data_IF_993901717911
#
_entry.id   IF_993901717911
#
_cell.length_a   1.000
_cell.length_b   1.000
_cell.length_c   1.000
_cell.angle_alpha   90.00
_cell.angle_beta   90.00
_cell.angle_gamma   90.00
#
_symmetry.space_group_name_H-M   'P 1'
#
loop_
_entity.id
_entity.type
_entity.pdbx_description
1 polymer ?
#
# COMPACT_ATOMS: atom_id res chain seq x y z
N UNK A 1 -33.83 -11.24 3.17
CA UNK A 1 -32.78 -10.67 3.82
C UNK A 1 -31.32 -11.17 2.92
N UNK A 2 -30.59 -10.65 1.87
CA UNK A 2 -29.57 -11.01 1.29
C UNK A 2 -28.46 -10.15 2.15
N UNK A 3 -27.29 -10.46 2.53
CA UNK A 3 -26.10 -10.13 3.04
C UNK A 3 -25.10 -9.53 1.68
N UNK A 4 -26.06 -9.51 0.52
CA UNK A 4 -25.28 -8.80 -0.46
C UNK A 4 -25.59 -7.45 -1.11
N UNK A 5 -26.05 -6.79 -0.57
CA UNK A 5 -26.00 -5.41 -0.89
C UNK A 5 -24.92 -4.54 0.10
N UNK A 6 -24.31 -5.25 0.86
CA UNK A 6 -24.10 -4.01 1.88
C UNK A 6 -22.49 -3.74 1.07
N UNK A 7 -22.08 -2.67 1.11
CA UNK A 7 -21.42 -2.12 0.70
C UNK A 7 -19.94 -2.24 1.41
N UNK A 8 -19.69 -2.36 2.45
CA UNK A 8 -18.95 -3.40 3.92
C UNK A 8 -18.62 -4.61 3.14
N UNK A 9 -19.00 -5.50 3.02
CA UNK A 9 -19.04 -6.76 2.63
C UNK A 9 -18.60 -7.09 1.13
N UNK A 10 -18.03 -6.30 0.17
CA UNK A 10 -18.04 -6.04 -1.25
C UNK A 10 -16.86 -5.57 -1.24
N UNK A 11 -15.93 -4.60 0.27
CA UNK A 11 -15.19 -4.28 0.33
C UNK A 11 -13.76 -5.43 0.27
N UNK A 12 -12.71 -5.80 0.02
CA UNK A 12 -11.72 -6.83 0.05
C UNK A 12 -10.55 -6.15 0.07
N UNK A 13 -9.48 -7.18 0.48
CA UNK A 13 -8.20 -7.62 0.17
C UNK A 13 -7.64 -8.60 -0.44
N UNK A 14 -6.92 -8.97 -1.52
CA UNK A 14 -6.27 -9.77 -1.86
C UNK A 14 -4.96 -9.93 -1.76
N UNK A 15 -4.13 -10.71 -0.73
CA UNK A 15 -2.98 -10.13 -0.89
C UNK A 15 -1.70 -11.41 -0.69
N UNK A 16 -0.91 -11.03 -0.59
CA UNK A 16 0.03 -12.01 -0.23
C UNK A 16 1.47 -11.58 0.19
N UNK A 17 2.29 -12.09 1.20
CA UNK A 17 3.41 -11.25 1.94
C UNK A 17 4.47 -12.38 1.66
N UNK A 18 6.39 -12.18 1.84
CA UNK A 18 6.92 -12.79 1.49
C UNK A 18 6.77 -14.21 2.03
N UNK A 19 5.54 -14.45 3.08
CA UNK A 19 5.56 -15.62 4.00
C UNK A 19 4.77 -16.79 3.05
N UNK A 20 4.04 -16.43 2.44
CA UNK A 20 3.08 -17.13 1.30
C UNK A 20 3.59 -17.23 -0.61
N UNK A 21 4.37 -15.76 -0.82
CA UNK A 21 5.29 -16.01 -1.67
C UNK A 21 5.90 -15.28 -2.26
N UNK A 22 7.55 -16.41 -2.79
CA UNK A 22 8.53 -15.50 -2.98
C UNK A 22 8.37 -14.36 -3.82
N UNK A 23 9.73 -13.53 -3.71
CA UNK A 23 9.84 -12.07 -4.61
C UNK A 23 9.22 -12.20 -6.02
N UNK A 24 9.75 -12.76 -7.35
CA UNK A 24 9.72 -13.63 -7.96
C UNK A 24 8.25 -13.49 -8.38
N UNK A 25 7.56 -13.94 -7.53
CA UNK A 25 5.63 -14.59 -7.93
C UNK A 25 5.04 -13.02 -7.80
N UNK A 26 5.79 -12.45 -6.59
CA UNK A 26 5.12 -11.37 -6.08
C UNK A 26 5.13 -10.27 -7.35
N UNK A 27 6.48 -10.36 -7.74
CA UNK A 27 6.52 -9.24 -9.26
C UNK A 27 5.87 -9.77 -10.82
N UNK A 28 5.91 -10.55 -10.72
CA UNK A 28 4.80 -11.42 -11.88
C UNK A 28 3.12 -10.84 -11.78
N UNK A 29 2.63 -10.92 -10.51
CA UNK A 29 1.59 -11.23 -10.23
C UNK A 29 1.17 -9.09 -9.87
N UNK A 30 2.14 -8.27 -9.62
CA UNK A 30 2.21 -6.45 -10.18
C UNK A 30 2.42 -6.21 -11.71
N UNK A 31 3.33 -7.20 -12.21
CA UNK A 31 3.14 -6.58 -13.40
C UNK A 31 2.25 -6.56 -14.08
N UNK A 32 1.40 -7.65 -14.08
CA UNK A 32 -0.14 -7.61 -14.56
C UNK A 32 -1.05 -7.98 -14.13
N UNK A 33 -1.68 -7.00 -12.68
CA UNK A 33 -2.64 -7.13 -12.05
C UNK A 33 -4.23 -7.27 -12.67
N UNK A 34 -4.39 -7.19 -14.19
CA UNK A 34 -5.73 -7.68 -14.45
C UNK A 34 -6.35 -8.89 -14.47
N UNK A 35 -5.66 -9.84 -14.12
CA UNK A 35 -6.41 -11.26 -13.66
C UNK A 35 -6.86 -11.00 -12.17
N UNK A 36 -5.93 -10.38 -11.76
CA UNK A 36 -6.32 -10.10 -9.72
C UNK A 36 -7.68 -9.17 -9.50
N UNK A 37 -7.93 -8.30 -10.49
CA UNK A 37 -8.63 -6.84 -10.30
C UNK A 37 -9.99 -7.24 -11.20
N UNK A 38 -9.80 -8.21 -11.81
CA UNK A 38 -11.17 -8.90 -12.09
C UNK A 38 -12.33 -8.83 -11.52
N UNK A 39 -13.55 -8.21 -11.86
CA UNK A 39 -14.71 -8.48 -11.10
C UNK A 39 -15.15 -7.41 -9.63
N UNK A 40 -13.99 -6.17 -10.12
CA UNK A 40 -13.86 -5.10 -8.99
C UNK A 40 -14.18 -4.29 -9.56
N UNK A 41 -15.14 -3.14 -9.24
CA UNK A 41 -15.65 -1.83 -9.57
C UNK A 41 -14.74 -0.65 -9.13
N UNK A 42 -14.11 -0.99 -8.21
CA UNK A 42 -12.92 0.28 -7.65
C UNK A 42 -12.07 -0.76 -7.31
N UNK A 43 -10.19 -0.81 -7.59
CA UNK A 43 -9.15 -1.18 -6.86
C UNK A 43 -8.02 0.06 -6.80
N UNK A 44 -6.76 -0.64 -5.87
CA UNK A 44 -5.44 -0.19 -6.27
C UNK A 44 -4.76 -1.34 -5.56
N UNK A 45 -3.42 -1.36 -6.23
CA UNK A 45 -2.30 -2.36 -6.36
C UNK A 45 -1.62 -1.73 -5.71
N UNK A 46 -1.28 -2.15 -4.40
CA UNK A 46 -0.10 -2.09 -3.25
C UNK A 46 0.99 -3.11 -3.73
N UNK A 47 2.14 -2.46 -4.29
CA UNK A 47 2.94 -3.12 -4.22
C UNK A 47 4.59 -2.90 -3.76
N UNK A 48 5.05 -3.77 -2.68
CA UNK A 48 6.54 -3.62 -2.02
C UNK A 48 7.73 -4.31 -2.43
N UNK A 49 8.54 -4.50 -1.93
CA UNK A 49 9.69 -5.79 -1.52
C UNK A 49 8.89 -6.38 -0.61
N UNK A 50 8.11 -6.33 -0.08
CA UNK A 50 7.60 -7.88 1.46
C UNK A 50 6.26 -8.02 0.95
N UNK A 51 5.27 -6.95 -0.22
CA UNK A 51 4.08 -7.34 0.13
C UNK A 51 3.64 -7.03 -1.29
N UNK A 52 2.54 -7.77 -1.90
CA UNK A 52 1.67 -7.43 -3.00
C UNK A 52 0.09 -7.61 -2.28
N UNK A 53 -1.02 -6.11 -2.28
CA UNK A 53 -1.99 -6.24 -1.93
C UNK A 53 -2.96 -5.51 -2.92
N UNK A 54 -3.82 -6.42 -3.39
CA UNK A 54 -5.28 -5.85 -4.00
C UNK A 54 -6.10 -5.26 -3.06
N UNK A 55 -6.39 -4.22 -3.18
CA UNK A 55 -7.18 -3.51 -2.18
C UNK A 55 -8.39 -3.02 -3.13
N UNK A 56 -9.80 -3.41 -2.77
CA UNK A 56 -11.12 -3.54 -3.64
C UNK A 56 -12.17 -3.34 -3.13
N UNK A 57 -13.32 -3.19 -4.57
CA UNK A 57 -14.56 -2.86 -3.77
C UNK A 57 -14.80 -4.19 -5.00
N UNK A 58 -15.91 -4.99 -4.72
CA UNK A 58 -16.09 -6.43 -5.58
C UNK A 58 -17.52 -5.63 -6.37
N UNK A 59 -17.77 -6.17 -7.73
CA UNK A 59 -19.14 -6.04 -7.93
C UNK A 59 -19.85 -6.78 -7.24
N UNK A 60 -21.11 -6.65 -8.02
CA UNK A 60 -22.20 -7.67 -7.50
C UNK A 60 -21.85 -9.21 -7.96
N UNK A 61 -21.18 -9.36 -8.58
CA UNK A 61 -21.10 -10.89 -9.13
C UNK A 61 -20.09 -11.85 -7.95
N UNK A 62 -19.83 -12.57 -7.64
CA UNK A 62 -19.32 -13.49 -6.82
C UNK A 62 -17.88 -13.67 -7.47
N UNK A 63 -16.76 -13.01 -6.61
CA UNK A 63 -15.23 -13.36 -7.04
C UNK A 63 -14.67 -14.64 -7.33
N UNK A 64 -13.86 -14.73 -8.47
CA UNK A 64 -12.92 -16.16 -8.45
C UNK A 64 -12.09 -16.17 -6.93
N UNK A 65 -11.87 -17.52 -6.72
CA UNK A 65 -11.66 -18.01 -5.44
C UNK A 65 -9.91 -17.47 -5.85
N UNK A 66 -9.25 -16.89 -4.48
CA UNK A 66 -7.99 -16.60 -4.86
C UNK A 66 -6.75 -17.91 -5.24
N UNK A 67 -6.38 -17.11 -5.83
CA UNK A 67 -4.63 -18.04 -6.83
C UNK A 67 -4.26 -19.24 -5.72
N UNK A 68 -3.47 -19.86 -5.39
CA UNK A 68 -2.92 -20.58 -4.54
C UNK A 68 -1.64 -19.72 -4.23
N UNK A 69 -1.59 -19.35 -3.27
CA UNK A 69 -0.96 -18.72 -2.22
C UNK A 69 -1.09 -17.53 -2.00
N UNK A 70 -2.87 -16.89 -2.50
CA UNK A 70 -2.82 -15.85 -2.25
C UNK A 70 -3.77 -15.75 -1.21
N UNK A 71 -4.19 -14.74 0.15
CA UNK A 71 -5.25 -14.77 0.72
C UNK A 71 -6.02 -13.63 0.59
N UNK A 72 -7.68 -14.27 1.22
CA UNK A 72 -8.21 -13.32 0.78
C UNK A 72 -8.99 -12.53 2.34
N UNK A 73 -9.44 -11.31 2.08
CA UNK A 73 -10.50 -10.73 3.52
C UNK A 73 -10.98 -10.07 3.13
N UNK A 74 -12.57 -9.77 3.39
CA UNK A 74 -13.47 -9.19 3.23
C UNK A 74 -14.32 -8.17 4.57
N UNK A 75 -15.00 -7.13 4.26
CA UNK A 75 -15.53 -6.58 5.28
C UNK A 75 -14.78 -5.81 6.10
N UNK A 76 -15.05 -5.78 7.24
CA UNK A 76 -14.36 -5.29 8.39
C UNK A 76 -12.66 -5.75 8.60
N UNK A 77 -12.57 -7.41 8.16
CA UNK A 77 -11.22 -7.34 7.82
C UNK A 77 -10.45 -7.00 6.81
N UNK A 78 -10.88 -6.32 6.01
CA UNK A 78 -10.43 -5.22 5.25
C UNK A 78 -10.04 -4.06 5.46
N UNK A 79 -11.41 -3.83 5.48
CA UNK A 79 -10.86 -2.36 6.50
C UNK A 79 -9.78 -2.47 7.41
N UNK A 80 -9.92 -2.98 8.51
CA UNK A 80 -8.64 -3.65 9.51
C UNK A 80 -7.36 -4.10 9.14
N UNK A 81 -7.42 -4.75 7.74
CA UNK A 81 -6.09 -5.06 7.25
C UNK A 81 -5.17 -3.77 6.59
N UNK A 82 -6.01 -2.93 5.43
CA UNK A 82 -5.83 -1.37 5.45
C UNK A 82 -5.67 -0.66 6.45
N UNK A 83 -5.55 -0.25 7.50
CA UNK A 83 -5.44 0.52 8.16
C UNK A 83 -4.10 0.25 8.87
N UNK A 84 -3.88 -1.18 9.53
CA UNK A 84 -3.05 -1.92 10.34
C UNK A 84 -1.41 -2.10 8.97
N UNK A 85 -1.63 -2.12 7.52
CA UNK A 85 -0.55 -1.96 6.77
C UNK A 85 -0.29 -0.50 6.75
N UNK A 86 -1.37 0.34 6.41
CA UNK A 86 -1.32 1.62 6.26
C UNK A 86 -0.21 2.61 7.58
N UNK A 87 -0.50 1.90 9.17
CA UNK A 87 0.36 2.36 9.98
C UNK A 87 1.49 1.15 10.12
N UNK A 88 1.82 0.31 9.13
CA UNK A 88 3.20 -0.20 9.34
C UNK A 88 2.82 -1.39 10.24
N UNK A 89 1.90 -1.70 10.70
CA UNK A 89 1.31 -2.64 12.16
C UNK A 89 2.40 -4.18 11.89
N UNK A 90 1.12 -4.18 10.45
CA UNK A 90 2.03 -5.43 9.71
C UNK A 90 2.77 -5.85 8.72
N UNK A 91 3.68 -5.03 8.88
CA UNK A 91 5.33 -5.31 8.42
C UNK A 91 6.11 -5.70 9.39
N UNK A 92 7.18 -6.38 8.28
CA UNK A 92 8.27 -7.28 8.75
C UNK A 92 9.02 -6.04 9.90
N UNK A 93 9.10 -4.72 9.29
CA UNK A 93 9.34 -3.48 10.55
C UNK A 93 7.89 -3.12 11.05
N UNK A 94 8.49 -3.09 12.34
CA UNK A 94 6.52 -2.23 12.62
C UNK A 94 6.75 -0.98 12.64
N UNK A 95 6.01 -0.10 11.94
CA UNK A 95 5.63 1.40 11.59
C UNK A 95 6.88 1.85 10.83
N UNK A 96 7.34 1.01 9.92
CA UNK A 96 8.43 1.31 8.63
C UNK A 96 7.90 2.53 8.13
N UNK A 97 8.66 3.34 8.26
CA UNK A 97 8.51 4.77 7.53
C UNK A 97 7.81 4.84 6.16
N UNK A 98 8.47 4.13 5.27
CA UNK A 98 8.59 3.59 3.68
C UNK A 98 7.18 3.74 3.64
N UNK A 99 6.21 2.51 4.30
CA UNK A 99 5.17 2.05 3.91
C UNK A 99 3.82 2.41 3.83
N UNK A 100 3.83 3.64 4.53
CA UNK A 100 2.78 4.81 4.53
C UNK A 100 2.84 5.51 3.05
N UNK A 101 3.89 6.24 2.88
CA UNK A 101 4.45 6.72 1.87
C UNK A 101 4.32 5.98 0.25
N UNK A 102 4.35 4.29 0.39
CA UNK A 102 4.18 3.88 -1.04
C UNK A 102 2.97 3.67 -0.60
N UNK A 103 2.43 3.61 0.22
CA UNK A 103 0.41 3.35 -0.15
C UNK A 103 -0.15 4.51 -0.56
N UNK A 104 0.24 5.81 -0.10
CA UNK A 104 -0.12 7.07 -0.67
C UNK A 104 0.29 7.24 -1.92
N UNK A 105 1.54 6.42 -2.27
CA UNK A 105 1.58 6.85 -4.20
C UNK A 105 1.28 5.77 -4.93
N UNK A 106 0.79 4.66 -4.43
CA UNK A 106 0.01 3.81 -4.80
C UNK A 106 -1.79 4.31 -5.25
N UNK A 107 -2.14 4.88 -4.10
CA UNK A 107 -3.37 5.61 -4.07
C UNK A 107 -3.44 6.58 -5.08
N UNK A 108 -2.38 7.46 -5.23
CA UNK A 108 -2.28 8.78 -6.52
C UNK A 108 -2.21 7.89 -7.57
N UNK A 109 -1.80 6.97 -7.49
CA UNK A 109 -1.59 6.21 -9.04
C UNK A 109 -2.48 5.84 -9.72
N UNK A 110 -3.34 5.06 -8.71
CA UNK A 110 -4.94 4.53 -8.80
C UNK A 110 -5.81 5.61 -9.11
N UNK A 111 -5.69 6.20 -8.63
CA UNK A 111 -6.67 7.92 -8.54
C UNK A 111 -6.38 8.33 -9.35
N UNK A 112 -5.36 8.81 -9.77
CA UNK A 112 -5.12 9.48 -11.15
C UNK A 112 -5.50 8.46 -12.51
N UNK A 113 -5.57 6.89 -12.27
CA UNK A 113 -5.97 6.08 -13.33
C UNK A 113 -7.37 5.97 -13.67
N UNK A 114 -8.34 6.56 -12.58
CA UNK A 114 -9.61 6.28 -12.17
C UNK A 114 -10.11 4.77 -11.70
N UNK A 115 -9.02 3.76 -11.46
CA UNK A 115 -9.36 2.90 -10.84
C UNK A 115 -10.08 2.86 -9.52
N UNK A 116 -9.79 4.08 -8.61
CA UNK A 116 -10.76 4.37 -7.42
C UNK A 116 -11.87 4.60 -7.51
N UNK A 117 -13.06 4.03 -6.67
CA UNK A 117 -13.90 5.38 -6.80
C UNK A 117 -14.37 5.92 -5.08
N UNK A 118 -15.69 6.59 -4.75
CA UNK A 118 -15.95 6.72 -3.42
C UNK A 118 -15.64 6.12 -2.42
N UNK A 119 -16.12 4.91 -2.64
CA UNK A 119 -15.35 4.00 -0.97
C UNK A 119 -14.36 3.63 -0.89
N UNK A 120 -13.41 3.30 -2.09
CA UNK A 120 -12.14 2.86 -1.90
C UNK A 120 -11.14 4.46 -1.62
N UNK A 121 -11.91 5.45 -2.06
CA UNK A 121 -11.66 6.88 -1.77
C UNK A 121 -11.12 6.97 -0.08
N UNK A 122 -12.42 6.70 0.22
CA UNK A 122 -12.48 7.31 1.55
C UNK A 122 -12.25 6.37 2.41
N UNK A 123 -11.54 5.39 2.46
CA UNK A 123 -10.97 3.80 3.31
C UNK A 123 -9.40 4.49 3.25
N UNK A 124 -8.93 4.93 1.95
CA UNK A 124 -7.70 5.12 2.09
C UNK A 124 -7.56 6.44 2.90
N UNK A 125 -8.27 7.65 2.68
CA UNK A 125 -8.27 8.48 3.35
C UNK A 125 -7.65 8.67 4.63
N UNK A 126 -9.15 7.57 5.23
CA UNK A 126 -8.69 7.12 6.44
C UNK A 126 -7.34 6.80 7.07
N UNK A 127 -7.20 5.59 5.98
CA UNK A 127 -5.89 4.66 6.22
C UNK A 127 -4.51 5.52 6.00
N UNK A 128 -4.37 6.25 5.46
CA UNK A 128 -3.72 7.52 5.70
C UNK A 128 -3.20 8.46 6.68
N UNK A 129 -4.45 8.76 7.34
CA UNK A 129 -4.70 9.82 8.51
C UNK A 129 -4.39 8.55 9.97
N UNK A 130 -4.84 7.31 9.85
CA UNK A 130 -4.39 6.24 10.97
C UNK A 130 -3.34 6.37 10.69
N UNK A 131 -2.43 5.70 10.08
CA UNK A 131 -1.05 5.59 10.04
C UNK A 131 -0.18 6.91 9.92
N UNK A 132 -0.40 8.23 9.99
CA UNK A 132 0.03 9.29 10.69
C UNK A 132 -0.05 9.45 11.92
N UNK A 133 -0.86 9.25 12.54
CA UNK A 133 -0.96 8.99 13.54
C UNK A 133 -0.86 7.74 14.54
N UNK A 134 -0.58 6.53 14.33
CA UNK A 134 0.05 5.85 15.08
C UNK A 134 0.89 6.14 15.08
N UNK A 135 2.21 6.59 13.69
CA UNK A 135 3.41 7.21 13.98
C UNK A 135 4.21 8.08 14.93
N UNK A 136 3.09 9.03 14.90
CA UNK A 136 3.44 10.04 16.01
C UNK A 136 3.20 9.49 17.34
N UNK A 137 2.80 8.65 17.77
CA UNK A 137 2.50 7.70 19.00
C UNK A 137 3.34 6.64 18.82
N UNK A 138 4.37 6.53 17.79
CA UNK A 138 5.51 5.17 17.93
C UNK A 138 6.43 5.89 18.49
N UNK A 139 7.17 5.06 19.52
CA UNK A 139 8.96 5.73 20.08
C UNK A 139 9.46 5.11 18.80
N UNK A 140 10.46 5.73 18.74
CA UNK A 140 11.91 5.29 17.60
C UNK A 140 11.98 4.41 18.15
N UNK A 141 11.97 3.12 17.86
CA UNK A 141 13.45 2.27 18.40
C UNK A 141 14.80 2.47 17.72
N UNK A 142 15.83 1.83 18.13
CA UNK A 142 17.34 1.52 17.60
C UNK A 142 16.99 1.10 16.12
N UNK A 143 16.16 0.77 15.55
CA UNK A 143 16.13 0.02 14.23
C UNK A 143 14.78 1.07 13.24
N UNK A 144 14.77 2.11 12.93
CA UNK A 144 13.56 2.63 12.10
C UNK A 144 13.79 2.05 10.90
N UNK A 145 14.38 1.28 10.19
CA UNK A 145 13.82 1.05 8.70
C UNK A 145 14.49 -0.74 8.27
N UNK A 146 14.21 -1.17 7.19
CA UNK A 146 15.03 -2.66 6.57
C UNK A 146 16.27 -2.09 6.78
N UNK A 147 16.72 -0.79 6.55
CA UNK A 147 18.19 -0.77 6.16
C UNK A 147 18.84 -0.61 6.90
N UNK A 148 18.59 -0.15 8.18
CA UNK A 148 19.31 0.29 9.49
C UNK A 148 19.39 -1.56 10.19
N UNK A 149 18.12 -2.39 10.24
CA UNK A 149 18.18 -3.54 10.43
C UNK A 149 19.68 -3.96 9.31
N UNK A 150 19.82 -4.13 8.46
CA UNK A 150 20.46 -4.55 7.14
C UNK A 150 21.85 -4.29 7.21
N UNK A 151 22.19 -3.17 7.91
CA UNK A 151 23.37 -2.61 8.10
C UNK A 151 23.67 -2.72 9.41
N UNK A 152 22.95 -2.93 10.27
CA UNK A 152 23.48 -3.84 11.88
C UNK A 152 23.59 -4.71 11.60
N UNK A 153 23.08 -5.67 10.70
CA UNK A 153 23.06 -6.98 10.70
C UNK A 153 24.91 -7.17 10.19
N UNK A 154 25.08 -6.55 9.10
CA UNK A 154 26.07 -6.70 8.21
C UNK A 154 27.73 -6.00 9.14
N UNK A 155 27.40 -5.07 10.04
CA UNK A 155 28.23 -4.27 11.30
C UNK A 155 28.19 -5.74 12.23
N UNK A 156 27.70 -6.24 12.49
CA UNK A 156 27.86 -7.49 13.64
C UNK A 156 28.31 -8.82 13.13
N UNK A 157 28.20 -9.18 11.57
CA UNK A 157 28.83 -9.89 10.80
C UNK A 157 30.13 -9.93 10.60
N UNK A 158 30.65 -8.60 10.51
CA UNK A 158 31.78 -8.22 9.84
C UNK A 158 32.91 -7.97 11.61
N UNK A 159 31.90 -7.94 12.84
CA UNK A 159 32.73 -7.77 13.82
C UNK A 159 33.09 -9.49 14.39
N UNK A 160 32.91 -10.62 14.02
CA UNK A 160 33.08 -11.51 14.73
C UNK A 160 34.13 -12.15 14.01
N UNK A 161 34.76 -11.86 13.29
CA UNK A 161 36.12 -11.92 12.92
C UNK A 161 37.43 -10.77 13.25
N UNK A 162 38.04 -11.28 14.04
CA UNK A 162 38.91 -9.98 15.34
C UNK A 162 39.73 -10.35 14.31
N UNK A 163 40.67 -10.33 13.45
CA UNK A 163 42.19 -10.01 12.99
C UNK A 163 42.50 -9.33 12.14
N UNK A 164 41.25 -8.64 11.80
CA UNK A 164 41.18 -7.16 10.50
C UNK A 164 40.70 -6.17 10.87
N UNK A 165 40.61 -4.94 10.66
CA UNK A 165 39.83 -3.97 10.94
C UNK A 165 39.08 -3.90 9.10
N UNK A 166 38.06 -4.36 9.05
CA UNK A 166 37.11 -4.40 8.28
C UNK A 166 36.42 -3.83 8.12
N UNK A 167 36.70 -2.61 7.08
CA UNK A 167 36.28 -0.80 7.44
C UNK A 167 35.95 -0.61 5.67
N UNK A 168 35.94 -1.28 4.22
CA UNK A 168 35.19 -1.28 3.51
C UNK A 168 34.08 -1.48 3.33
N UNK A 169 32.90 -0.91 2.55
CA UNK A 169 31.82 -1.28 2.18
C UNK A 169 31.59 -0.28 0.79
N UNK A 170 30.66 -1.45 -0.06
CA UNK A 170 30.27 -1.12 -1.29
C UNK A 170 29.09 -1.30 -1.20
N UNK A 171 28.50 0.12 -1.22
CA UNK A 171 26.56 0.19 -1.49
C UNK A 171 26.12 0.22 -2.94
N UNK A 172 25.79 -0.89 -3.63
CA UNK A 172 25.07 -0.76 -5.05
C UNK A 172 23.82 0.01 -5.04
N UNK A 173 23.62 1.45 -5.57
CA UNK A 173 22.38 1.90 -5.25
C UNK A 173 22.17 3.48 -5.19
N UNK A 174 21.12 4.19 -5.68
CA UNK A 174 21.59 5.85 -5.08
C UNK A 174 20.25 5.84 -4.79
N UNK A 175 19.06 4.89 -4.79
CA UNK A 175 17.62 4.97 -4.22
C UNK A 175 17.45 5.30 -3.06
N UNK A 176 16.60 5.61 -2.54
CA UNK A 176 16.24 5.73 -0.88
C UNK A 176 16.84 4.97 0.08
N UNK A 177 16.69 3.82 0.01
CA UNK A 177 17.24 2.25 0.61
C UNK A 177 18.85 2.30 0.43
N UNK A 178 19.41 2.76 -1.24
CA UNK A 178 20.94 2.11 -1.06
C UNK A 178 21.59 3.79 -0.54
N UNK A 179 20.44 5.17 -0.18
CA UNK A 179 21.26 5.99 0.99
C UNK A 179 21.19 5.91 2.23
N UNK A 180 20.42 5.58 2.58
CA UNK A 180 20.35 4.98 4.09
C UNK A 180 20.61 3.90 4.66
N UNK A 181 21.31 2.95 3.82
CA UNK A 181 21.81 2.06 4.26
C UNK A 181 23.38 2.45 4.40
N UNK A 182 23.88 3.15 3.09
CA UNK A 182 25.37 4.10 2.53
C UNK A 182 25.23 4.77 4.52
N UNK A 183 24.24 5.49 4.26
CA UNK A 183 24.59 6.63 5.81
C UNK A 183 24.65 5.82 7.08
N UNK A 184 24.27 4.68 7.19
CA UNK A 184 24.39 4.02 8.83
C UNK A 184 25.50 3.20 8.45
N UNK A 185 26.36 2.61 7.15
CA UNK A 185 27.35 2.01 7.12
C UNK A 185 28.20 3.11 7.76
N UNK A 186 28.00 3.96 7.06
CA UNK A 186 29.30 5.50 7.32
C UNK A 186 29.22 5.70 9.17
N UNK A 187 27.96 5.92 9.45
CA UNK A 187 27.60 5.96 11.11
C UNK A 187 28.65 4.95 11.84
N UNK A 188 28.54 3.80 11.23
CA UNK A 188 29.48 2.78 12.60
C UNK A 188 31.05 2.77 11.89
N UNK A 189 31.54 3.79 11.21
CA UNK A 189 32.93 4.24 10.81
C UNK A 189 33.19 3.53 9.72
N UNK A 190 32.60 2.81 8.62
CA UNK A 190 33.21 2.31 7.39
C UNK A 190 33.03 3.68 6.66
N UNK A 191 34.30 2.91 5.67
CA UNK A 191 34.68 3.96 4.67
C UNK A 191 33.82 3.48 3.09
N UNK A 192 32.50 3.97 3.13
CA UNK A 192 31.75 3.59 2.10
C UNK A 192 31.96 4.14 0.78
N UNK A 193 32.00 2.83 -0.43
CA UNK A 193 31.93 3.29 -1.74
C UNK A 193 30.73 3.22 -2.51
N UNK A 194 29.84 4.40 -3.18
CA UNK A 194 28.77 3.84 -3.46
C UNK A 194 28.78 4.26 -5.02
N UNK A 195 27.68 2.80 -5.65
CA UNK A 195 28.29 2.71 -6.94
C UNK A 195 26.92 3.12 -7.51
N UNK A 196 26.58 3.65 -8.81
CA UNK A 196 25.35 3.79 -9.49
C UNK A 196 25.45 3.59 -10.90
N UNK A 197 24.71 3.50 -11.81
CA UNK A 197 24.11 3.65 -12.82
C UNK A 197 24.72 5.27 -13.71
N UNK A 198 24.63 6.00 -12.23
CA UNK A 198 24.68 7.38 -12.89
C UNK A 198 25.85 7.94 -11.94
N UNK A 199 26.98 7.78 -12.37
CA UNK A 199 28.28 8.59 -11.60
C UNK A 199 27.88 9.65 -10.78
N UNK A 200 26.90 10.73 -11.37
CA UNK A 200 26.70 11.81 -10.56
C UNK A 200 25.75 11.42 -9.21
N UNK A 201 24.91 10.30 -9.19
CA UNK A 201 23.96 10.41 -8.72
C UNK A 201 24.70 9.32 -7.17
N UNK A 202 25.74 8.55 -8.00
CA UNK A 202 26.76 8.12 -6.96
C UNK A 202 27.48 9.08 -6.13
N UNK A 203 27.85 9.82 -6.56
CA UNK A 203 28.91 11.14 -6.16
C UNK A 203 28.20 12.00 -5.08
N UNK A 204 26.70 12.67 -5.66
CA UNK A 204 26.29 13.07 -4.97
C UNK A 204 25.72 12.51 -3.30
N UNK A 205 25.85 11.14 -3.13
CA UNK A 205 25.46 10.24 -2.33
C UNK A 205 26.42 10.28 -1.10
N UNK A 206 27.63 9.73 -2.32
CA UNK A 206 29.28 9.63 -1.37
C UNK A 206 29.37 11.11 -1.00
N UNK A 207 29.00 12.12 -1.10
CA UNK A 207 29.19 13.19 -0.37
C UNK A 207 28.71 13.79 0.41
N UNK A 208 27.56 13.43 0.82
CA UNK A 208 26.41 13.49 1.69
C UNK A 208 26.36 12.66 2.92
N UNK A 209 27.55 12.11 2.97
CA UNK A 209 27.90 10.71 4.25
C UNK A 209 28.46 11.27 5.24
N UNK A 210 28.18 10.75 6.32
CA UNK A 210 28.59 11.36 7.49
C UNK A 210 29.64 11.05 7.81
N UNK A 211 30.88 11.79 7.96
CA UNK A 211 32.53 11.07 8.16
C UNK A 211 32.98 10.79 9.67
N UNK A 212 32.53 9.82 9.82
CA UNK A 212 32.59 9.12 11.61
C UNK A 212 34.04 8.33 11.81
N UNK A 213 34.62 8.79 12.94
CA UNK A 213 35.87 8.53 13.55
C UNK A 213 37.05 8.69 12.54
N UNK A 214 38.69 7.69 12.90
CA UNK A 214 40.00 8.07 12.86
C UNK A 214 40.59 8.50 11.13
N UNK A 215 39.25 8.13 10.26
CA UNK A 215 39.53 8.37 9.08
C UNK A 215 39.35 9.05 8.20
N UNK A 216 39.88 10.31 8.21
CA UNK A 216 39.72 11.70 7.69
C UNK A 216 39.58 11.31 5.54
N UNK A 217 39.04 9.85 5.74
CA UNK A 217 39.13 9.49 3.96
C UNK A 217 38.04 9.80 3.63
N UNK A 218 37.97 10.82 2.33
CA UNK A 218 36.52 10.80 1.53
C UNK A 218 35.63 9.20 1.03
N UNK A 219 34.67 9.40 1.30
CA UNK A 219 33.59 8.29 0.57
C UNK A 219 34.08 8.53 -0.59
N UNK A 220 33.73 7.36 -1.43
CA UNK A 220 33.81 7.27 -2.77
C UNK A 220 32.74 7.19 -3.78
N UNK A 221 33.05 7.30 -5.25
CA UNK A 221 31.74 7.23 -5.85
C UNK A 221 32.19 6.12 -6.78
N UNK A 222 31.12 5.34 -7.74
CA UNK A 222 32.09 4.61 -8.80
C UNK A 222 31.05 4.11 -9.58
N UNK A 223 31.01 3.93 -10.63
CA UNK A 223 30.02 2.97 -11.63
C UNK A 223 29.82 1.72 -11.48
N UNK A 224 28.42 1.17 -11.23
CA UNK A 224 28.62 0.11 -11.31
C UNK A 224 29.20 -1.15 -11.48
N UNK A 225 29.17 -0.90 -13.03
CA UNK A 225 30.01 -2.01 -13.71
C UNK A 225 31.12 -2.53 -13.52
N UNK A 226 32.09 -0.88 -12.86
CA UNK A 226 33.19 -0.73 -12.50
C UNK A 226 33.66 -1.32 -11.08
N UNK A 227 32.48 -1.25 -9.99
CA UNK A 227 32.60 -1.22 -8.76
C UNK A 227 32.29 -3.15 -8.79
N UNK A 228 31.58 -3.91 -9.29
CA UNK A 228 31.26 -4.51 -9.87
C UNK A 228 33.08 -5.72 -10.01
N UNK A 229 33.53 -5.29 -10.93
CA UNK A 229 34.58 -5.70 -10.93
C UNK A 229 35.54 -5.97 -10.19
N UNK A 230 35.60 -5.49 -9.16
CA UNK A 230 36.39 -5.12 -8.18
C UNK A 230 35.64 -5.43 -6.28
N UNK A 231 34.54 -6.10 -6.88
CA UNK A 231 33.73 -7.00 -5.31
C UNK A 231 34.72 -7.35 -4.39
N UNK A 232 35.25 -8.26 -4.75
CA UNK A 232 36.01 -9.00 -4.17
C UNK A 232 36.89 -7.71 -2.87
N UNK A 233 37.46 -6.95 -3.36
CA UNK A 233 38.16 -5.84 -2.27
C UNK A 233 37.15 -5.78 -1.30
N UNK A 234 35.82 -5.93 -0.98
CA UNK A 234 34.99 -5.15 -0.56
C UNK A 234 34.92 -6.41 0.31
N UNK A 235 34.70 -5.55 2.35
CA UNK A 235 34.52 -6.56 3.15
C UNK A 235 32.66 -6.89 3.33
N UNK A 236 32.17 -5.83 3.23
CA UNK A 236 30.58 -5.79 2.77
C UNK A 236 30.12 -5.24 1.27
N UNK A 237 29.42 -5.91 0.96
CA UNK A 237 28.37 -5.30 -0.32
C UNK A 237 26.79 -5.41 0.34
N UNK A 238 26.36 -4.07 0.24
CA UNK A 238 24.81 -3.82 0.05
C UNK A 238 24.52 -3.64 -1.22
N UNK A 239 23.49 -4.26 -1.61
CA UNK A 239 22.76 -3.75 -3.08
C UNK A 239 21.37 -3.42 -2.41
N UNK A 240 20.77 -2.56 -3.26
CA UNK A 240 19.49 -1.99 -2.82
C UNK A 240 19.26 -1.40 -4.56
N UNK A 241 18.80 -2.25 -5.20
CA UNK A 241 18.41 -1.69 -6.62
C UNK A 241 17.27 -2.30 -7.44
N UNK A 242 16.46 -2.13 -8.21
CA UNK A 242 15.78 -2.92 -8.61
C UNK A 242 16.23 -3.06 -10.40
N UNK A 243 16.79 -4.54 -10.16
CA UNK A 243 17.85 -4.82 -11.60
C UNK A 243 16.83 -6.59 -12.06
N UNK A 244 16.44 -6.20 -13.40
CA UNK A 244 15.60 -8.16 -13.78
C UNK A 244 17.10 -8.85 -14.37
N UNK A 245 17.95 -8.17 -14.18
CA UNK A 245 19.39 -9.52 -13.83
C UNK A 245 20.22 -9.43 -12.19
N UNK A 246 20.59 -10.16 -12.06
CA UNK A 246 21.82 -10.79 -11.46
C UNK A 246 22.91 -9.74 -11.63
N UNK A 247 23.18 -9.33 -10.45
CA UNK A 247 24.58 -8.21 -10.47
C UNK A 247 25.54 -8.89 -9.93
N UNK A 248 25.46 -9.71 -8.75
CA UNK A 248 26.42 -10.58 -8.55
C UNK A 248 26.61 -11.82 -8.44
N UNK A 249 27.51 -12.40 -8.96
CA UNK A 249 27.48 -13.89 -9.11
C UNK A 249 29.14 -14.79 -8.89
N UNK A 250 28.82 -16.18 -8.60
CA UNK A 250 30.60 -16.30 -7.82
C UNK A 250 31.38 -16.33 -8.71
N UNK A 251 31.51 -15.98 -10.26
CA UNK A 251 32.91 -15.50 -10.62
C UNK A 251 33.63 -14.52 -9.84
N UNK A 252 32.58 -13.21 -9.27
CA UNK A 252 32.83 -12.07 -8.75
C UNK A 252 33.63 -11.99 -7.60
N UNK A 253 33.55 -13.41 -7.17
CA UNK A 253 34.87 -14.09 -5.47
C UNK A 253 35.49 -15.09 -5.55
N UNK A 254 36.42 -14.94 -4.81
CA UNK A 254 37.69 -16.18 -5.02
C UNK A 254 37.59 -16.72 -3.58
N UNK A 255 38.18 -17.29 -3.09
CA UNK A 255 38.37 -17.76 -1.81
C UNK A 255 37.14 -17.01 -0.70
N UNK A 256 38.16 -15.67 -0.67
CA UNK A 256 37.40 -14.63 0.72
C UNK A 256 35.87 -14.67 0.05
N UNK A 257 35.35 -14.21 0.95
CA UNK A 257 33.41 -13.99 0.50
C UNK A 257 33.27 -13.00 1.62
N UNK A 258 32.73 -11.34 0.89
CA UNK A 258 32.27 -10.61 1.46
C UNK A 258 30.89 -10.85 2.41
N UNK A 259 30.56 -10.10 3.68
CA UNK A 259 29.31 -10.06 4.15
C UNK A 259 28.40 -9.39 2.76
N UNK A 260 27.21 -9.77 2.56
CA UNK A 260 26.23 -9.77 1.35
C UNK A 260 24.90 -9.04 1.48
N UNK A 261 24.75 -8.19 1.57
CA UNK A 261 23.46 -7.45 1.98
C UNK A 261 22.40 -7.17 0.89
N UNK A 262 21.46 -8.17 0.50
CA UNK A 262 20.48 -8.00 -0.70
C UNK A 262 19.22 -7.68 -0.54
N UNK A 263 19.37 -6.11 -0.66
CA UNK A 263 17.76 -5.54 -0.21
C UNK A 263 17.07 -4.99 -1.68
N UNK A 264 17.17 -5.89 -2.99
CA UNK A 264 16.68 -5.80 -4.15
C UNK A 264 15.75 -6.69 -4.27
N UNK A 265 14.33 -6.25 -5.23
CA UNK A 265 13.18 -6.55 -5.56
C UNK A 265 13.18 -6.67 -7.33
N UNK A 266 13.80 -7.50 -8.13
CA UNK A 266 13.95 -8.91 -7.49
C UNK A 266 15.36 -8.76 -7.32
N UNK A 267 15.89 -9.60 -7.06
CA UNK A 267 17.16 -10.45 -5.91
C UNK A 267 18.34 -10.06 -6.95
N UNK A 268 19.28 -9.38 -6.71
CA UNK A 268 20.23 -9.19 -7.54
C UNK A 268 22.08 -10.00 -7.42
N UNK A 269 21.47 -10.89 -6.16
CA UNK A 269 22.06 -12.00 -6.08
C UNK A 269 22.04 -13.55 -6.69
N UNK A 270 22.95 -14.05 -7.68
CA UNK A 270 22.60 -15.32 -7.78
C UNK A 270 22.60 -16.72 -7.45
N UNK A 271 21.45 -17.81 -7.62
CA UNK A 271 20.90 -18.33 -7.10
C UNK A 271 22.12 -19.37 -6.59
N UNK A 272 23.21 -19.52 -7.20
CA UNK A 272 24.43 -20.29 -6.82
C UNK A 272 25.37 -19.69 -6.01
N UNK A 273 25.40 -17.96 -6.07
CA UNK A 273 25.94 -17.26 -5.30
C UNK A 273 25.46 -17.10 -3.56
N UNK A 274 24.07 -16.81 -3.60
CA UNK A 274 23.27 -17.19 -2.47
C UNK A 274 23.58 -18.36 -1.75
N UNK A 275 23.66 -19.67 -2.49
CA UNK A 275 23.94 -21.08 -1.82
C UNK A 275 25.41 -21.09 -1.73
N UNK A 276 26.53 -20.47 -1.88
CA UNK A 276 27.69 -20.28 -1.73
C UNK A 276 27.46 -19.03 -0.30
N UNK A 277 27.09 -18.78 -0.34
CA UNK A 277 27.13 -17.24 0.86
C UNK A 277 27.01 -17.39 1.75
N UNK A 278 25.83 -18.39 1.68
CA UNK A 278 25.19 -19.52 3.25
C UNK A 278 25.15 -18.22 4.29
N UNK A 279 25.65 -18.52 5.49
CA UNK A 279 25.03 -17.30 6.00
C UNK A 279 25.33 -16.24 6.34
N UNK A 280 26.27 -15.45 5.36
CA UNK A 280 26.80 -14.69 4.83
C UNK A 280 26.12 -13.52 3.95
N UNK A 281 25.12 -13.92 3.39
CA UNK A 281 23.89 -13.29 2.60
C UNK A 281 22.81 -12.74 3.59
N UNK A 282 21.95 -12.03 3.69
CA UNK A 282 21.21 -11.37 4.30
C UNK A 282 20.13 -10.82 2.73
N UNK A 283 19.25 -11.10 2.53
CA UNK A 283 18.43 -11.01 1.53
C UNK A 283 16.85 -10.43 2.37
N UNK A 284 16.21 -9.95 1.58
CA UNK A 284 14.95 -9.15 2.05
C UNK A 284 14.17 -10.17 2.97
N UNK A 285 13.97 -11.72 2.15
CA UNK A 285 13.42 -12.75 2.98
C UNK A 285 13.76 -12.93 4.56
N UNK A 286 15.11 -13.19 4.42
CA UNK A 286 15.88 -13.37 5.88
C UNK A 286 15.34 -12.23 6.87
N UNK A 287 15.52 -11.48 5.99
CA UNK A 287 15.55 -9.81 6.74
C UNK A 287 14.02 -9.82 7.50
N UNK A 288 12.80 -10.28 6.65
CA UNK A 288 11.38 -10.32 7.11
C UNK A 288 11.36 -11.42 8.12
N UNK A 289 11.95 -12.46 8.32
CA UNK A 289 12.06 -13.74 9.49
C UNK A 289 12.66 -12.71 10.24
N UNK A 290 13.57 -12.39 10.66
CA UNK A 290 14.09 -11.96 11.86
C UNK A 290 13.52 -11.61 12.53
N UNK A 291 12.32 -10.93 12.71
CA UNK A 291 11.15 -10.07 13.55
C UNK A 291 11.74 -9.35 14.21
N UNK A 292 11.68 -7.71 13.64
CA UNK A 292 11.54 -6.77 15.52
C UNK A 292 12.18 -5.22 14.69
N UNK A 293 11.88 -4.56 15.15
CA UNK A 293 11.96 -2.94 15.04
C UNK A 293 10.68 -2.30 15.02
N UNK A 294 10.57 -1.32 16.04
CA UNK A 294 9.82 -0.08 16.61
C UNK A 294 8.59 -1.21 17.98
N UNK A 295 8.81 -0.92 18.98
CA UNK A 295 7.87 -1.51 19.99
C UNK A 295 6.80 -0.23 20.41
N UNK A 296 5.61 -0.28 20.44
CA UNK A 296 4.43 0.53 20.84
C UNK A 296 4.47 0.09 22.12
N UNK A 297 4.57 1.06 23.57
CA UNK A 297 4.28 1.00 24.55
C UNK A 297 2.89 0.44 24.86
N UNK A 298 2.35 -0.48 25.96
CA UNK A 298 1.42 -0.88 26.44
C UNK A 298 0.05 -0.02 26.84
N UNK A 299 0.76 1.46 26.24
CA UNK A 299 -0.22 2.46 26.58
C UNK A 299 -0.67 3.36 25.07
N UNK A 300 0.38 3.19 24.55
CA UNK A 300 0.33 3.49 22.69
C UNK A 300 -0.56 2.44 22.43
N UNK A 301 -0.49 0.85 22.70
CA UNK A 301 -0.76 0.14 21.74
C UNK A 301 -2.53 0.31 22.15
N UNK A 302 -2.87 0.20 23.16
CA UNK A 302 -4.29 0.01 23.85
C UNK A 302 -4.75 1.96 22.73
N UNK A 303 -3.96 2.85 23.09
CA UNK A 303 -4.33 4.24 22.37
C UNK A 303 -4.51 3.67 20.42
N UNK A 304 -3.49 3.02 20.05
CA UNK A 304 -3.88 2.83 18.76
C UNK A 304 -5.10 1.73 18.49
N UNK A 305 -5.24 0.62 19.39
CA UNK A 305 -6.62 -0.22 19.13
C UNK A 305 -7.39 0.26 19.25
N UNK A 306 -7.66 1.35 20.23
CA UNK A 306 -9.06 2.36 20.37
C UNK A 306 -9.36 3.06 19.26
N UNK A 307 -8.39 3.72 18.40
CA UNK A 307 -8.45 4.48 17.52
C UNK A 307 -8.25 3.97 15.87
N UNK A 308 -7.98 2.88 15.79
CA UNK A 308 -8.74 1.50 14.80
C UNK A 308 -9.93 1.44 14.59
N UNK A 309 -10.60 1.02 16.02
CA UNK A 309 -12.01 0.74 16.17
C UNK A 309 -12.60 2.22 15.68
N UNK A 310 -12.64 2.80 16.32
CA UNK A 310 -13.44 4.24 16.21
C UNK A 310 -12.84 4.49 14.71
N UNK A 311 -11.92 4.50 13.97
CA UNK A 311 -11.73 4.78 12.66
C UNK A 311 -12.46 4.00 11.67
N UNK A 312 -12.51 2.37 12.30
CA UNK A 312 -13.57 1.43 11.23
C UNK A 312 -14.89 1.82 11.57
N UNK A 313 -15.65 2.07 12.56
CA UNK A 313 -16.98 2.04 13.23
C UNK A 313 -17.30 3.80 12.29
N UNK A 314 -16.34 4.71 12.37
CA UNK A 314 -16.60 5.94 11.37
C UNK A 314 -16.84 5.88 9.96
N UNK A 315 -16.06 4.39 9.62
CA UNK A 315 -16.19 4.16 7.61
C UNK A 315 -17.15 3.44 7.82
N UNK A 316 -17.77 2.45 8.93
CA UNK A 316 -19.24 1.78 8.14
C UNK A 316 -20.07 2.81 8.65
N UNK A 317 -20.54 3.96 9.51
CA UNK A 317 -21.35 4.62 9.55
C UNK A 317 -20.97 5.34 8.06
N UNK A 318 -20.36 5.90 7.94
CA UNK A 318 -20.22 6.70 6.60
C UNK A 318 -20.44 5.89 5.38
N UNK A 319 -20.86 4.43 5.13
CA UNK A 319 -20.29 3.81 3.82
C UNK A 319 -22.40 3.32 4.22
N UNK A 320 -23.01 3.91 5.20
CA UNK A 320 -24.56 3.61 5.35
C UNK A 320 -25.01 5.14 5.20
N UNK A 321 -24.17 6.01 5.58
CA UNK A 321 -25.27 7.67 4.35
C UNK A 321 -24.73 7.54 3.12
N UNK A 322 -23.69 7.46 2.98
CA UNK A 322 -23.40 6.91 1.45
C UNK A 322 -24.38 6.00 0.74
N UNK A 323 -24.69 4.93 1.02
CA UNK A 323 -25.59 4.35 0.20
C UNK A 323 -27.11 4.41 0.82
N UNK A 324 -27.62 5.41 2.15
CA UNK A 324 -28.33 5.64 2.02
C UNK A 324 -28.71 7.38 1.49
N UNK A 325 -28.27 7.83 0.74
CA UNK A 325 -27.80 9.09 -0.03
C UNK A 325 -28.06 8.44 -1.40
N UNK A 326 -27.40 6.84 -1.99
CA UNK A 326 -27.85 6.57 -3.17
C UNK A 326 -30.10 6.26 -3.30
N UNK A 327 -29.82 5.55 -2.18
CA UNK A 327 -31.56 5.06 -2.21
C UNK A 327 -32.15 6.29 -2.20
N UNK A 328 -31.90 7.36 -1.78
CA UNK A 328 -32.74 8.21 -2.37
C UNK A 328 -32.34 9.32 -3.08
N UNK A 329 -31.76 8.91 -3.92
CA UNK A 329 -31.60 9.47 -5.43
C UNK A 329 -32.16 8.98 -6.34
N UNK A 330 -32.09 7.50 -5.60
CA UNK A 330 -33.05 6.73 -6.83
C UNK A 330 -34.14 6.81 -6.46
N UNK A 331 -35.09 7.15 -4.90
CA UNK A 331 -36.76 7.49 -4.85
C UNK A 331 -37.24 8.84 -6.05
N UNK A 332 -36.08 9.79 -5.74
CA UNK A 332 -36.25 10.89 -6.02
C UNK A 332 -36.30 11.34 -8.02
N UNK A 333 -35.17 10.38 -7.95
CA UNK A 333 -35.48 10.10 -10.10
C UNK A 333 -36.89 9.03 -10.43
N UNK A 334 -37.21 7.93 -9.81
CA UNK A 334 -38.32 7.79 -10.17
C UNK A 334 -39.53 7.99 -9.50
N UNK A 335 -39.58 8.88 -9.13
CA UNK A 335 -40.69 9.69 -8.78
C UNK A 335 -41.06 11.10 -9.47
N UNK A 336 -39.92 11.40 -10.16
CA UNK A 336 -39.69 12.52 -11.33
C UNK A 336 -40.43 12.08 -12.64
N UNK A 337 -39.50 10.40 -12.83
CA UNK A 337 -39.95 10.20 -14.14
C UNK A 337 -41.38 9.57 -14.24
N UNK A 338 -42.40 9.62 -12.90
CA UNK A 338 -43.55 9.23 -12.95
C UNK A 338 -44.32 10.68 -13.65
N UNK A 339 -44.00 11.66 -12.53
CA UNK A 339 -44.13 12.98 -12.84
C UNK A 339 -44.00 13.79 -14.16
N UNK A 340 -42.88 13.05 -15.06
CA UNK A 340 -42.67 13.48 -16.35
C UNK A 340 -43.77 13.07 -17.57
N UNK A 341 -43.61 12.03 -16.97
CA UNK A 341 -44.47 10.88 -17.58
C UNK A 341 -46.31 10.87 -17.28
N UNK A 342 -46.64 11.96 -16.43
CA UNK A 342 -48.14 12.55 -16.60
C UNK A 342 -47.97 14.06 -17.17
N UNK A 343 -46.96 14.84 -16.91
CA UNK A 343 -46.77 16.09 -17.69
C UNK A 343 -46.58 15.76 -19.18
N UNK A 344 -46.34 14.59 -19.70
CA UNK A 344 -46.65 14.79 -20.85
C UNK A 344 -47.28 14.18 -21.74
N UNK A 345 -48.54 13.22 -21.09
CA UNK A 345 -49.82 13.33 -21.47
C UNK A 345 -50.87 14.30 -21.28
N UNK A 346 -50.45 15.19 -20.40
CA UNK A 346 -51.19 16.47 -20.29
C UNK A 346 -51.10 17.82 -21.47
N UNK A 347 -49.89 17.53 -21.66
CA UNK A 347 -49.09 18.08 -22.87
C UNK A 347 -49.82 18.27 -24.16
N UNK A 348 -50.11 16.83 -24.40
CA UNK A 348 -50.88 15.40 -25.71
C UNK A 348 -52.60 15.66 -26.08
N UNK A 349 -53.01 15.87 -24.48
CA UNK A 349 -54.60 16.18 -24.34
C UNK A 349 -55.18 16.93 -24.46
N UNK A 350 -54.39 18.78 -23.88
CA UNK A 350 -54.81 19.43 -23.26
C UNK A 350 -54.01 20.61 -24.11
N UNK A 351 -54.59 21.73 -24.65
CA UNK A 351 -54.12 23.24 -25.37
C UNK A 351 -53.63 23.92 -23.79
N UNK A 352 -52.46 24.15 -23.24
CA UNK A 352 -52.43 24.82 -22.22
C UNK A 352 -51.96 25.71 -22.97
N UNK A 353 -51.83 27.06 -22.62
CA UNK A 353 -50.71 28.29 -22.58
C UNK A 353 -49.02 27.98 -21.83
N UNK A 354 -48.33 28.68 -22.45
CA UNK A 354 -46.84 28.50 -21.68
C UNK A 354 -46.96 28.61 -20.40
N UNK A 355 -47.92 29.88 -19.60
CA UNK A 355 -48.47 30.37 -18.22
C UNK A 355 -48.75 28.96 -17.58
N UNK A 356 -49.82 28.41 -18.18
CA UNK A 356 -50.90 26.95 -17.91
C UNK A 356 -49.66 26.58 -17.53
N UNK A 357 -49.10 25.96 -18.28
CA UNK A 357 -48.17 24.60 -18.35
C UNK A 357 -46.97 25.15 -17.19
N UNK A 358 -46.24 25.97 -17.22
CA UNK A 358 -45.32 26.45 -16.15
C UNK A 358 -45.82 26.38 -14.59
N UNK A 359 -47.09 26.72 -14.55
CA UNK A 359 -47.81 27.20 -13.05
C UNK A 359 -48.29 25.27 -12.54
N UNK A 360 -48.90 24.57 -13.48
CA UNK A 360 -49.28 23.01 -13.50
C UNK A 360 -47.73 22.14 -13.65
N UNK A 361 -46.10 22.60 -13.96
CA UNK A 361 -45.07 22.20 -13.60
C UNK A 361 -44.79 22.35 -11.69
N UNK A 362 -44.91 23.93 -11.90
CA UNK A 362 -44.93 24.24 -10.19
C UNK A 362 -45.01 23.63 -9.71
N UNK A 363 -46.66 23.53 -9.33
CA UNK A 363 -47.64 22.69 -8.74
C UNK A 363 -47.18 21.32 -8.09
N UNK A 364 -47.01 20.54 -9.11
CA UNK A 364 -46.66 19.39 -9.40
C UNK A 364 -45.33 18.76 -8.45
N UNK A 365 -44.59 19.76 -9.13
CA UNK A 365 -43.17 19.44 -8.27
C UNK A 365 -43.04 20.06 -6.58
N UNK A 366 -44.28 20.86 -6.19
CA UNK A 366 -44.23 21.49 -4.96
C UNK A 366 -45.42 20.29 -4.12
N UNK A 367 -45.75 19.39 -4.61
CA UNK A 367 -46.43 17.90 -4.13
C UNK A 367 -45.38 17.19 -4.47
N UNK A 368 -44.81 16.45 -5.20
CA UNK A 368 -43.80 15.63 -4.84
C UNK A 368 -42.85 16.41 -3.89
N UNK A 369 -42.52 17.53 -3.54
CA UNK A 369 -41.34 17.91 -2.19
C UNK A 369 -42.28 17.44 -1.23
N UNK A 370 -43.31 17.65 -1.36
CA UNK A 370 -43.51 17.92 0.26
C UNK A 370 -44.23 15.98 0.44
N UNK A 371 -44.46 15.62 -0.68
CA UNK A 371 -45.12 13.83 -0.65
C UNK A 371 -43.74 13.17 0.36
N UNK A 372 -42.38 13.77 -0.86
CA UNK A 372 -40.83 12.73 -0.75
C UNK A 372 -40.65 13.58 0.56
N UNK A 373 -40.53 14.41 1.70
CA UNK A 373 -40.05 14.75 2.68
C UNK A 373 -39.70 13.95 3.35
N UNK A 374 -41.61 12.89 4.51
CA UNK A 374 -41.00 12.17 4.96
C UNK A 374 -40.45 11.14 4.70
N UNK A 375 -40.83 10.33 3.38
CA UNK A 375 -39.64 9.44 3.33
C UNK A 375 -38.48 9.70 3.18
N UNK A 376 -38.03 10.45 2.45
CA UNK A 376 -36.02 10.86 2.39
C UNK A 376 -35.75 11.36 3.81
N UNK A 377 -36.74 11.43 4.68
CA UNK A 377 -36.40 11.19 6.33
C UNK A 377 -36.02 9.80 7.02
N UNK A 378 -37.08 9.05 6.14
CA UNK A 378 -37.23 7.54 6.83
C UNK A 378 -36.23 6.73 6.36
N UNK A 379 -35.48 7.32 5.23
CA UNK A 379 -34.97 6.80 4.22
C UNK A 379 -33.15 6.95 5.03
N UNK A 380 -33.20 8.18 5.36
CA UNK A 380 -31.56 8.57 6.16
C UNK A 380 -31.54 7.44 7.06
N UNK A 381 -32.49 7.14 8.00
CA UNK A 381 -32.41 6.37 9.33
C UNK A 381 -32.57 4.40 8.63
N UNK A 382 -32.45 4.10 7.58
CA UNK A 382 -32.43 3.26 6.91
C UNK A 382 -31.04 2.32 6.63
N UNK A 383 -31.39 0.90 7.90
CA UNK A 383 -30.26 0.26 7.08
C UNK A 383 -29.85 -0.22 5.55
N UNK A 384 -30.71 0.40 5.07
CA UNK A 384 -30.82 -0.44 3.28
C UNK A 384 -31.71 0.57 2.61
N UNK A 385 -31.60 2.07 2.46
CA UNK A 385 -32.77 3.14 1.76
C UNK A 385 -32.43 2.29 0.33
N UNK A 386 -31.99 1.84 -0.29
CA UNK A 386 -31.69 1.54 -2.01
C UNK A 386 -32.62 0.23 -2.39
N UNK A 387 -32.06 -1.02 -1.15
CA UNK A 387 -33.35 -1.79 -1.21
C UNK A 387 -34.82 -1.73 -1.07
N UNK A 388 -34.98 -0.64 -0.49
CA UNK A 388 -36.22 -0.08 -0.02
C UNK A 388 -37.09 0.09 -0.59
N UNK A 389 -36.14 1.26 -1.54
CA UNK A 389 -36.86 2.48 -2.71
C UNK A 389 -37.29 0.76 -3.92
N UNK A 390 -36.22 0.28 -3.98
CA UNK A 390 -36.54 -1.00 -5.33
C UNK A 390 -37.86 -1.78 -4.94
N UNK A 391 -37.85 -2.22 -3.58
CA UNK A 391 -39.66 -2.99 -3.27
C UNK A 391 -40.48 -1.84 -2.88
N UNK A 392 -40.41 -0.42 -2.92
CA UNK A 392 -41.25 0.32 -2.97
C UNK A 392 -41.83 0.57 -4.47
N UNK A 393 -41.20 0.15 -5.20
CA UNK A 393 -41.55 0.54 -6.56
C UNK A 393 -41.26 -0.29 -7.63
N UNK A 394 -41.24 -1.73 -7.24
CA UNK A 394 -41.22 -3.06 -7.59
C UNK A 394 -39.93 -3.54 -8.48
N UNK A 395 -38.89 -2.86 -8.44
CA UNK A 395 -37.94 -3.41 -8.85
C UNK A 395 -37.18 -4.68 -8.31
N UNK A 396 -37.24 -6.03 -8.57
CA UNK A 396 -36.45 -7.19 -7.51
C UNK A 396 -37.40 -8.12 -7.39
N UNK A 397 -38.13 -8.58 -8.30
CA UNK A 397 -38.68 -9.87 -7.94
C UNK A 397 -37.96 -10.80 -8.53
#
# INVERSE_FOLDING_TARGET
MSADDNDLERLLVVFATFRELPTERREALAADPSALAAGLDEWLLLHTCHRIELIGLSGRAPLPPPRSGLRLVRGLKAVERVLLVSAGLDSAVIAEEQILGQVRDAYETALARGQTGPITNELLRRAIRFGKRVRAEAQPGSDRSLADRAAAWAIARLARNDDQPREHALVVGSGQMGRLLATRLAEAGMLVTVASRSGERAARVAEALPRVGRQDRAHQSVLTDQALKQAAQYDAIAIAVRSSTWLLDAAHFGTERPVVVDLSSPGAVSTQLAARLGDRLLDLDRLGQTGGGSSLDRAAERRVRADLDATRDRLVAWLRDHHNGDGIALLRQQTEEIRRRHLDRLRRRAQLSQEQLAAVEAMTAAMLAELLHVPTLQLRRSDDATARVRELFGFGA
#
